data_IF_731649380244
#
_entry.id   IF_731649380244
#
_cell.length_a   1.000
_cell.length_b   1.000
_cell.length_c   1.000
_cell.angle_alpha   90.00
_cell.angle_beta   90.00
_cell.angle_gamma   90.00
#
_symmetry.space_group_name_H-M   'P 1'
#
loop_
_entity.id
_entity.type
_entity.pdbx_description
1 polymer ?
#
# COMPACT_ATOMS: atom_id res chain seq x y z
N UNK A 1 -21.55 16.43 -18.93
CA UNK A 1 -21.10 15.50 -18.53
C UNK A 1 -20.13 15.90 -17.57
N UNK A 2 -20.03 15.18 -15.89
CA UNK A 2 -18.93 15.50 -15.58
C UNK A 2 -17.90 14.40 -15.16
N UNK A 3 -16.96 14.60 -15.52
CA UNK A 3 -15.85 13.76 -15.31
C UNK A 3 -15.89 12.73 -13.78
N UNK A 4 -16.17 11.60 -13.82
CA UNK A 4 -15.67 11.54 -12.15
C UNK A 4 -14.35 11.26 -11.65
N UNK A 5 -13.30 10.73 -12.48
CA UNK A 5 -12.10 11.13 -12.33
C UNK A 5 -11.67 12.39 -11.80
N UNK A 6 -12.25 13.46 -12.24
CA UNK A 6 -12.05 15.03 -11.84
C UNK A 6 -12.67 15.18 -10.46
N UNK A 7 -13.63 14.77 -10.48
CA UNK A 7 -14.18 14.88 -9.00
C UNK A 7 -13.71 14.22 -8.12
N UNK A 8 -13.51 12.75 -8.19
CA UNK A 8 -12.35 12.47 -6.98
C UNK A 8 -11.05 13.13 -6.55
N UNK A 9 -10.30 13.08 -7.91
CA UNK A 9 -9.40 13.96 -7.78
C UNK A 9 -8.91 15.33 -7.01
N UNK A 10 -10.30 16.26 -7.39
CA UNK A 10 -10.45 16.87 -6.39
C UNK A 10 -11.09 17.06 -5.17
N UNK A 11 -12.10 16.20 -4.90
CA UNK A 11 -12.65 15.87 -3.19
C UNK A 11 -10.83 15.39 -2.55
N UNK A 12 -10.34 14.48 -3.05
CA UNK A 12 -9.06 13.93 -2.52
C UNK A 12 -8.26 14.85 -2.02
N UNK A 13 -8.02 15.69 -3.69
CA UNK A 13 -7.24 16.96 -2.87
C UNK A 13 -7.31 17.90 -1.90
N UNK A 14 -8.62 18.62 -2.35
CA UNK A 14 -9.01 18.99 -1.12
C UNK A 14 -9.27 18.30 0.36
N UNK A 15 -9.92 16.91 0.33
CA UNK A 15 -9.66 16.16 1.99
C UNK A 15 -7.81 16.70 2.11
N UNK A 16 -6.90 16.18 1.12
CA UNK A 16 -5.38 15.82 1.50
C UNK A 16 -5.21 17.45 2.31
N UNK A 17 -5.11 18.53 1.13
CA UNK A 17 -5.00 19.83 1.79
C UNK A 17 -5.38 19.93 3.28
N UNK A 18 -6.77 19.65 3.52
CA UNK A 18 -7.49 20.08 4.91
C UNK A 18 -6.78 19.05 5.83
N UNK A 19 -5.91 17.62 5.87
CA UNK A 19 -4.81 16.88 6.73
C UNK A 19 -3.92 17.38 6.93
N UNK A 20 -3.20 18.34 6.01
CA UNK A 20 -2.07 18.78 5.97
C UNK A 20 -1.83 19.96 6.76
N UNK A 21 -2.74 20.89 6.17
CA UNK A 21 -3.00 22.29 6.98
C UNK A 21 -3.55 22.08 8.22
N UNK A 22 -4.15 20.63 8.77
CA UNK A 22 -4.10 20.56 10.53
C UNK A 22 -3.07 19.60 10.90
N UNK A 23 -2.46 19.14 10.12
CA UNK A 23 -1.14 18.06 10.86
C UNK A 23 0.24 19.47 10.66
N UNK A 24 0.42 20.12 9.80
CA UNK A 24 1.05 21.20 9.36
C UNK A 24 2.24 20.73 8.38
N UNK A 25 2.24 21.60 7.39
CA UNK A 25 3.25 21.47 6.21
C UNK A 25 4.78 20.87 6.60
N UNK A 26 5.25 21.08 7.81
CA UNK A 26 6.82 21.43 8.16
C UNK A 26 6.86 19.82 8.25
N UNK A 27 6.19 19.34 9.13
CA UNK A 27 6.08 17.61 9.72
C UNK A 27 6.31 16.85 8.45
N UNK A 28 5.05 17.36 7.46
CA UNK A 28 4.67 16.32 6.53
C UNK A 28 6.58 16.18 5.21
N UNK A 29 6.77 17.87 5.52
CA UNK A 29 7.41 17.56 3.90
C UNK A 29 8.66 16.68 4.76
N UNK A 30 9.03 16.80 6.08
CA UNK A 30 10.20 16.43 6.71
C UNK A 30 10.53 15.26 7.00
N UNK A 31 9.04 14.56 7.04
CA UNK A 31 8.75 12.67 6.95
C UNK A 31 8.96 12.49 5.34
N UNK A 32 8.32 13.01 4.47
CA UNK A 32 8.42 12.61 3.06
C UNK A 32 10.09 12.86 2.57
N UNK A 33 10.91 14.10 3.31
CA UNK A 33 12.27 14.19 2.72
C UNK A 33 13.08 12.69 3.37
N UNK A 34 12.51 12.30 4.47
CA UNK A 34 13.02 10.89 5.37
C UNK A 34 13.45 9.86 4.48
N UNK A 35 13.04 9.78 2.81
CA UNK A 35 13.31 9.12 1.67
C UNK A 35 14.48 8.95 0.40
N UNK A 36 14.51 10.67 1.05
CA UNK A 36 16.24 10.59 0.62
C UNK A 36 17.13 10.90 1.31
N UNK A 37 16.75 10.20 2.59
CA UNK A 37 18.28 9.81 3.46
C UNK A 37 18.52 8.53 3.93
N UNK A 38 19.92 7.94 3.61
CA UNK A 38 20.59 6.77 3.34
C UNK A 38 20.34 6.23 4.44
N UNK A 39 20.39 6.76 5.68
CA UNK A 39 20.14 6.14 6.98
C UNK A 39 18.76 5.60 7.15
N UNK A 40 17.82 6.18 6.80
CA UNK A 40 16.60 5.74 6.88
C UNK A 40 15.85 4.26 6.01
N UNK A 41 17.02 4.26 5.03
CA UNK A 41 16.96 2.66 4.33
C UNK A 41 17.62 1.73 5.12
N UNK A 42 17.25 1.38 6.23
CA UNK A 42 17.25 -0.02 6.62
C UNK A 42 16.60 -1.39 5.82
N UNK A 43 16.86 -2.17 6.55
CA UNK A 43 15.91 -3.44 5.41
C UNK A 43 14.61 -3.70 6.25
N UNK A 44 13.82 -3.32 7.67
CA UNK A 44 12.81 -3.12 7.40
C UNK A 44 11.64 -1.70 7.04
N UNK A 45 12.70 -0.98 6.60
CA UNK A 45 11.81 0.24 5.89
C UNK A 45 12.28 -0.30 4.89
N UNK A 46 12.80 -1.12 4.09
CA UNK A 46 12.98 -1.74 2.77
C UNK A 46 11.31 -1.81 2.10
N UNK A 47 11.62 -3.17 3.39
CA UNK A 47 10.70 -4.35 3.49
C UNK A 47 9.24 -3.45 3.08
N UNK A 48 9.33 -2.41 3.86
CA UNK A 48 8.04 -1.56 4.13
C UNK A 48 7.34 -1.22 2.89
N UNK A 49 8.64 -0.28 2.49
CA UNK A 49 8.06 0.15 1.19
C UNK A 49 8.02 -0.36 -0.16
N UNK A 50 8.48 -1.79 -0.07
CA UNK A 50 8.59 -2.88 -0.95
C UNK A 50 6.71 -3.70 -1.13
N UNK A 51 6.82 -3.40 0.47
CA UNK A 51 5.17 -4.01 0.31
C UNK A 51 4.36 -3.40 0.25
N UNK A 52 4.26 -1.57 0.45
CA UNK A 52 3.56 -1.14 0.15
C UNK A 52 3.34 -0.45 -0.91
N UNK A 53 4.67 -0.60 -1.59
CA UNK A 53 4.98 -0.57 -3.61
C UNK A 53 3.53 -1.24 -4.36
N UNK A 54 4.20 -2.60 -3.50
CA UNK A 54 3.66 -4.08 -4.17
C UNK A 54 1.85 -3.83 -4.07
N UNK A 55 0.81 -3.61 -2.83
CA UNK A 55 0.21 -3.52 -2.43
C UNK A 55 -0.56 -2.11 -3.48
N UNK A 56 -0.06 -1.38 -3.79
CA UNK A 56 -0.43 0.12 -4.55
C UNK A 56 -0.97 -0.73 -6.29
N UNK A 57 0.61 -1.54 -6.62
CA UNK A 57 0.57 -1.99 -7.84
C UNK A 57 -0.54 -2.97 -7.87
N UNK A 58 -0.98 -3.60 -6.94
CA UNK A 58 -2.76 -4.46 -6.95
C UNK A 58 -3.62 -3.44 -6.92
N UNK A 59 -3.98 -3.01 -5.89
CA UNK A 59 -4.48 -2.24 -6.01
C UNK A 59 -5.47 -1.09 -7.10
N UNK A 60 -4.82 -0.30 -7.78
CA UNK A 60 -4.76 0.59 -8.75
C UNK A 60 -5.44 0.41 -9.82
N UNK A 61 -4.64 -0.52 -10.55
CA UNK A 61 -5.04 -1.14 -11.98
C UNK A 61 -6.91 -2.05 -11.56
N UNK A 62 -6.71 -2.91 -9.73
CA UNK A 62 -7.96 -3.43 -9.45
C UNK A 62 -9.31 -2.03 -9.70
N UNK A 63 -9.15 -1.07 -8.92
CA UNK A 63 -9.74 0.11 -8.39
C UNK A 63 -10.20 1.09 -9.41
N UNK A 64 -9.04 1.20 -10.20
CA UNK A 64 -9.30 2.13 -11.18
C UNK A 64 -9.73 2.20 -12.40
N UNK A 65 -9.63 0.56 -12.88
CA UNK A 65 -9.30 0.24 -14.32
C UNK A 65 -10.25 -1.16 -14.32
N UNK A 66 -10.99 -1.83 -13.25
CA UNK A 66 -11.24 -2.64 -13.08
C UNK A 66 -10.59 -4.02 -13.33
N UNK A 67 -9.06 -3.96 -13.66
CA UNK A 67 -8.42 -4.81 -13.95
C UNK A 67 -7.58 -5.86 -12.53
N UNK A 68 -8.20 -7.15 -12.77
CA UNK A 68 -7.36 -7.53 -11.36
C UNK A 68 -5.92 -8.97 -12.34
N UNK A 69 -4.35 -8.23 -12.10
CA UNK A 69 -3.41 -8.82 -12.27
C UNK A 69 -2.92 -9.81 -11.21
N UNK A 70 -3.08 -11.22 -11.40
CA UNK A 70 -3.02 -12.22 -10.26
C UNK A 70 -2.25 -12.33 -9.61
N UNK A 71 -1.00 -12.37 -11.07
CA UNK A 71 0.13 -12.93 -10.33
C UNK A 71 1.27 -11.56 -9.37
N UNK A 72 0.50 -10.53 -9.44
CA UNK A 72 1.36 -9.47 -8.43
C UNK A 72 0.56 -10.18 -7.12
N UNK A 73 -0.41 -10.95 -7.11
CA UNK A 73 -0.53 -11.51 -5.86
C UNK A 73 0.05 -12.60 -4.87
N UNK A 74 1.26 -12.85 -5.91
CA UNK A 74 2.23 -13.98 -5.71
C UNK A 74 2.87 -12.92 -4.93
N UNK A 75 3.74 -11.44 -5.25
CA UNK A 75 4.30 -10.61 -4.89
C UNK A 75 3.94 -10.08 -3.66
N UNK A 76 2.85 -9.66 -3.80
CA UNK A 76 1.90 -9.10 -2.59
C UNK A 76 1.91 -9.99 -1.47
N UNK A 77 1.89 -11.81 -1.62
CA UNK A 77 2.16 -12.78 -0.44
C UNK A 77 3.14 -12.27 0.06
N UNK A 78 4.55 -12.77 -0.64
CA UNK A 78 5.58 -12.74 -0.04
C UNK A 78 5.85 -11.36 0.64
N UNK A 79 5.72 -10.45 0.26
CA UNK A 79 6.00 -8.90 0.92
C UNK A 79 5.15 -9.18 2.10
N UNK A 80 3.84 -9.70 1.65
CA UNK A 80 3.14 -9.18 3.23
C UNK A 80 4.14 -10.38 4.94
N UNK A 81 4.37 -11.51 4.00
CA UNK A 81 4.93 -11.98 5.43
C UNK A 81 6.22 -11.45 5.50
N UNK A 82 7.40 -10.97 4.69
CA UNK A 82 7.99 -9.96 4.80
C UNK A 82 7.55 -8.89 5.90
N UNK A 83 6.89 -8.09 5.66
CA UNK A 83 6.57 -7.17 6.45
C UNK A 83 5.72 -7.19 7.52
N UNK A 84 5.14 -8.45 7.92
CA UNK A 84 4.65 -8.73 9.40
C UNK A 84 6.02 -9.12 10.42
N UNK A 85 7.30 -9.91 9.94
CA UNK A 85 8.88 -9.42 10.65
C UNK A 85 9.22 -8.48 10.94
N UNK A 86 9.04 -7.50 9.46
CA UNK A 86 9.54 -6.15 9.97
C UNK A 86 8.83 -5.07 10.83
N UNK A 87 7.67 -5.33 11.03
CA UNK A 87 6.60 -4.31 11.67
C UNK A 87 6.96 -5.17 13.31
N UNK A 88 7.14 -6.53 13.59
CA UNK A 88 7.63 -6.89 15.00
C UNK A 88 8.42 -6.10 15.40
N UNK A 89 9.94 -5.54 14.89
CA UNK A 89 11.00 -5.08 14.74
C UNK A 89 10.69 -3.29 15.48
N UNK A 90 9.59 -3.11 14.75
CA UNK A 90 8.48 -1.56 15.45
C UNK A 90 7.88 -1.82 16.28
N UNK A 91 7.17 -3.09 16.79
CA UNK A 91 6.33 -3.26 17.52
C UNK A 91 4.86 -3.24 17.33
N UNK A 92 4.45 -2.85 15.65
CA UNK A 92 3.33 -2.26 15.19
C UNK A 92 2.08 -2.97 15.15
N UNK A 93 1.46 -3.75 16.08
CA UNK A 93 0.19 -4.28 15.98
C UNK A 93 -0.73 -4.38 14.70
N UNK A 94 -1.43 -3.50 14.16
CA UNK A 94 -1.66 -3.56 13.40
C UNK A 94 -1.23 -3.03 12.12
N UNK A 95 -0.07 -3.50 11.97
CA UNK A 95 0.67 -3.61 10.49
C UNK A 95 1.01 -5.04 10.75
N UNK A 96 1.22 -5.68 11.58
CA UNK A 96 0.88 -7.52 11.65
C UNK A 96 -0.42 -7.77 11.27
N UNK A 97 -1.12 -7.28 11.94
CA UNK A 97 -2.91 -7.50 11.59
C UNK A 97 -3.36 -7.05 10.13
N UNK A 98 -3.38 -6.40 9.35
CA UNK A 98 -3.32 -5.88 7.97
C UNK A 98 -2.22 -6.45 7.74
N UNK A 99 -1.10 -7.25 6.98
CA UNK A 99 -0.55 -8.20 6.66
C UNK A 99 -1.14 -9.32 7.13
N UNK A 100 -1.63 -10.04 7.95
CA UNK A 100 -2.13 -11.32 7.62
C UNK A 100 -3.21 -11.77 7.44
N UNK A 101 -4.25 -10.28 7.27
CA UNK A 101 -5.97 -10.00 6.27
C UNK A 101 -4.93 -10.04 4.80
N UNK A 102 -3.88 -9.48 4.08
CA UNK A 102 -3.06 -9.51 3.04
C UNK A 102 -2.88 -11.04 2.21
N UNK A 103 -2.50 -11.51 3.12
CA UNK A 103 -2.23 -13.19 3.50
C UNK A 103 -3.29 -13.88 3.06
N UNK A 104 -4.60 -13.94 3.31
CA UNK A 104 -5.71 -14.14 3.24
C UNK A 104 -6.26 -13.89 1.77
N UNK A 105 -6.22 -12.55 1.58
CA UNK A 105 -6.50 -11.69 -0.13
C UNK A 105 -6.33 -12.14 -0.86
N UNK A 106 -4.45 -12.29 -0.49
CA UNK A 106 -2.91 -12.98 -2.12
C UNK A 106 -3.79 -14.29 -2.41
N UNK A 107 -3.81 -14.88 -0.78
CA UNK A 107 -4.04 -16.83 -1.42
C UNK A 107 -5.12 -17.13 -1.99
N UNK A 108 -6.25 -15.88 -1.92
CA UNK A 108 -7.75 -16.50 -2.74
C UNK A 108 -7.51 -15.89 -3.91
N UNK A 109 -6.91 -14.81 -4.61
CA UNK A 109 -6.70 -14.25 -5.81
C UNK A 109 -6.50 -15.45 -6.56
N UNK A 110 -4.86 -16.04 -5.93
CA UNK A 110 -4.30 -16.93 -6.44
C UNK A 110 -5.05 -18.58 -6.75
N UNK A 111 -5.89 -19.38 -5.72
CA UNK A 111 -6.65 -20.12 -5.69
C UNK A 111 -7.47 -20.37 -6.51
N UNK A 112 -8.16 -18.95 -6.66
CA UNK A 112 -8.95 -18.78 -7.95
C UNK A 112 -9.04 -18.71 -9.32
N UNK A 113 -7.63 -18.08 -9.55
CA UNK A 113 -6.99 -17.96 -10.45
C UNK A 113 -6.77 -19.55 -10.91
N UNK A 114 -5.90 -20.29 -10.43
CA UNK A 114 -5.49 -21.52 -10.35
C UNK A 114 -7.08 -22.35 -10.57
N UNK A 115 -8.07 -22.26 -10.03
CA UNK A 115 -9.65 -22.85 -9.97
C UNK A 115 -9.94 -22.65 -11.26
N UNK A 116 -9.26 -21.70 -12.19
CA UNK A 116 -10.08 -21.01 -13.37
C UNK A 116 -11.20 -19.78 -13.20
N UNK A 117 -11.54 -19.27 -11.91
CA UNK A 117 -12.37 -18.52 -11.44
C UNK A 117 -11.85 -17.44 -11.49
N UNK A 118 -10.74 -16.75 -12.01
CA UNK A 118 -10.38 -15.27 -12.70
C UNK A 118 -9.35 -15.65 -13.86
#
# INVERSE_FOLDING_TARGET
MTNPYLIAALLAATLTLIVYTHVGWRPIIGCMKMWGRRDYWTSYNTVEFLAWATKAAVIVPGLVFGVEIWWLHVLTLGTSVALIWASMKKLLPTLVAFNTLWIFLSMTVIVRHLMGQV
#
